data_IF_675341885216
#
_entry.id   IF_675341885216
#
_cell.length_a   1.000
_cell.length_b   1.000
_cell.length_c   1.000
_cell.angle_alpha   90.00
_cell.angle_beta   90.00
_cell.angle_gamma   90.00
#
_symmetry.space_group_name_H-M   'P 1'
#
loop_
_entity.id
_entity.type
_entity.pdbx_description
1 polymer ?
#
# COMPACT_ATOMS: atom_id res chain seq x y z
N UNK A 1 36.28 1.53 -9.75
CA UNK A 1 35.51 2.82 -9.68
C UNK A 1 35.03 2.21 -8.42
N UNK A 2 35.36 3.67 -7.79
CA UNK A 2 35.42 3.57 -5.84
C UNK A 2 33.70 3.80 -6.21
N UNK A 3 33.09 2.97 -5.20
CA UNK A 3 31.47 2.80 -4.88
C UNK A 3 31.47 4.75 -4.38
N UNK A 4 30.08 5.38 -5.45
CA UNK A 4 29.84 6.46 -4.54
C UNK A 4 29.24 6.56 -3.46
N UNK A 5 29.69 7.28 -2.38
CA UNK A 5 29.64 7.22 -1.00
C UNK A 5 27.79 7.49 -1.28
N UNK A 6 27.34 6.44 -0.72
CA UNK A 6 25.38 5.89 -0.15
C UNK A 6 25.82 7.04 0.59
N UNK A 7 24.68 7.86 0.62
CA UNK A 7 23.80 8.61 1.58
C UNK A 7 23.93 7.35 3.05
N UNK A 8 23.84 8.10 4.05
CA UNK A 8 23.18 7.88 5.09
C UNK A 8 21.62 8.10 5.62
N UNK A 9 21.13 7.18 5.50
CA UNK A 9 19.39 7.46 5.79
C UNK A 9 19.01 7.24 7.63
N UNK A 10 20.06 6.63 8.26
CA UNK A 10 19.70 6.53 9.48
C UNK A 10 18.58 7.48 10.21
N UNK A 11 18.44 8.72 9.71
CA UNK A 11 17.41 9.84 10.33
C UNK A 11 15.65 8.92 10.61
N UNK A 12 15.39 8.14 9.46
CA UNK A 12 14.43 7.58 9.56
C UNK A 12 14.04 6.85 10.73
N UNK A 13 15.29 6.45 11.04
CA UNK A 13 14.97 5.66 12.58
C UNK A 13 14.42 5.96 13.86
N UNK A 14 14.60 7.58 13.71
CA UNK A 14 13.64 8.85 14.45
C UNK A 14 11.83 8.77 13.90
N UNK A 15 11.80 8.54 12.89
CA UNK A 15 10.56 8.82 12.23
C UNK A 15 9.88 7.49 12.34
N UNK A 16 10.51 6.15 11.90
CA UNK A 16 10.36 4.72 12.67
C UNK A 16 9.72 4.77 14.25
N UNK A 17 10.48 5.04 14.99
CA UNK A 17 10.26 5.32 16.42
C UNK A 17 9.26 5.98 16.68
N UNK A 18 8.89 7.22 16.02
CA UNK A 18 7.79 8.18 16.44
C UNK A 18 6.32 7.54 16.14
N UNK A 19 6.41 7.18 14.77
CA UNK A 19 5.36 6.33 14.03
C UNK A 19 4.99 4.90 15.04
N UNK A 20 5.67 3.98 15.63
CA UNK A 20 5.24 2.91 16.34
C UNK A 20 5.02 3.15 17.24
N UNK A 21 5.39 4.57 18.41
CA UNK A 21 4.90 5.56 19.66
C UNK A 21 3.28 5.86 19.20
N UNK A 22 3.10 6.00 17.77
CA UNK A 22 1.75 6.89 17.35
C UNK A 22 0.59 5.82 17.54
N UNK A 23 1.08 4.61 17.07
CA UNK A 23 0.25 3.15 17.20
C UNK A 23 0.41 2.63 18.07
N UNK A 24 0.35 2.91 19.62
CA UNK A 24 0.77 2.34 21.06
C UNK A 24 -0.01 3.76 21.67
N UNK A 25 0.30 5.12 21.50
CA UNK A 25 0.64 6.03 22.28
C UNK A 25 0.78 7.36 22.04
N UNK A 26 1.01 8.42 22.53
CA UNK A 26 1.14 9.81 22.27
C UNK A 26 2.64 9.80 22.15
N UNK A 27 2.79 10.16 20.90
CA UNK A 27 3.98 10.57 20.58
C UNK A 27 4.68 12.37 20.52
N UNK A 28 5.57 13.01 19.92
CA UNK A 28 6.09 14.03 20.34
C UNK A 28 5.58 15.16 19.05
N UNK A 29 4.76 14.56 18.15
CA UNK A 29 3.87 15.17 17.47
C UNK A 29 3.68 13.91 16.23
N UNK A 30 2.12 14.12 15.39
CA UNK A 30 1.44 12.96 14.32
C UNK A 30 2.82 12.78 13.80
N UNK A 31 2.80 11.61 13.53
CA UNK A 31 4.13 10.97 12.19
C UNK A 31 3.08 10.78 10.58
N UNK A 32 3.76 11.50 9.98
CA UNK A 32 3.35 11.31 8.23
C UNK A 32 4.41 10.16 7.83
N UNK A 33 3.58 9.43 7.19
CA UNK A 33 4.26 9.20 5.84
C UNK A 33 3.31 8.76 4.81
N UNK A 34 4.00 8.25 3.60
CA UNK A 34 3.30 9.06 1.98
C UNK A 34 3.41 7.85 1.28
N UNK A 35 3.17 7.71 0.40
CA UNK A 35 3.25 6.17 -0.52
C UNK A 35 3.72 7.77 -2.04
N UNK A 36 4.50 7.75 -2.41
CA UNK A 36 5.24 8.61 -3.35
C UNK A 36 5.13 8.60 -4.72
N UNK A 37 4.83 7.42 -5.61
CA UNK A 37 4.56 6.67 -6.27
C UNK A 37 5.15 7.67 -7.24
N UNK A 38 4.37 7.86 -8.70
CA UNK A 38 5.06 8.93 -10.06
C UNK A 38 5.75 10.00 -9.49
N UNK A 39 5.60 10.53 -8.25
CA UNK A 39 6.00 12.23 -7.64
C UNK A 39 7.04 11.82 -7.15
N UNK A 40 7.77 10.79 -6.87
CA UNK A 40 9.59 10.77 -6.65
C UNK A 40 10.04 10.49 -7.72
N UNK A 41 9.31 9.83 -8.88
CA UNK A 41 10.04 10.39 -10.60
C UNK A 41 10.01 11.35 -10.82
N UNK A 42 9.23 11.86 -10.79
CA UNK A 42 8.85 13.18 -11.16
C UNK A 42 10.01 14.58 -10.37
N UNK A 43 9.83 14.11 -9.45
CA UNK A 43 10.84 15.10 -8.60
C UNK A 43 12.38 14.57 -9.14
N UNK A 44 12.66 13.58 -9.38
CA UNK A 44 14.04 13.16 -9.97
C UNK A 44 14.17 13.25 -11.83
N UNK A 45 13.07 14.10 -12.13
CA UNK A 45 13.49 14.13 -13.74
C UNK A 45 13.50 12.78 -14.60
N UNK A 46 13.08 11.54 -13.85
CA UNK A 46 13.35 9.99 -14.69
C UNK A 46 12.15 9.28 -15.37
N UNK A 47 12.53 8.53 -15.89
CA UNK A 47 11.38 8.14 -16.78
C UNK A 47 10.82 6.63 -16.08
N UNK A 48 9.59 6.42 -16.00
CA UNK A 48 8.81 4.94 -15.72
C UNK A 48 9.78 4.26 -15.35
N UNK A 49 10.00 3.47 -16.81
CA UNK A 49 10.90 2.29 -17.39
C UNK A 49 12.33 2.39 -16.28
N UNK A 50 13.06 3.66 -15.94
CA UNK A 50 14.24 3.49 -15.73
C UNK A 50 13.97 3.26 -14.15
N UNK A 51 13.08 4.37 -13.30
CA UNK A 51 12.55 3.80 -12.08
C UNK A 51 12.45 2.94 -11.58
N UNK A 52 11.07 2.35 -12.31
CA UNK A 52 11.08 1.14 -12.24
C UNK A 52 11.42 -0.30 -12.03
N UNK A 53 13.14 -0.25 -12.77
CA UNK A 53 13.16 -1.08 -12.99
C UNK A 53 14.73 -1.19 -12.51
N UNK A 54 15.02 0.20 -11.71
CA UNK A 54 16.15 0.03 -11.02
C UNK A 54 16.23 0.11 -9.72
N UNK A 55 16.46 -0.55 -8.67
CA UNK A 55 16.22 -0.97 -7.53
C UNK A 55 16.95 -0.23 -6.65
N UNK A 56 18.39 0.14 -6.92
CA UNK A 56 19.26 1.19 -6.37
C UNK A 56 18.56 2.88 -7.03
N UNK A 57 18.46 3.45 -7.86
CA UNK A 57 17.95 4.62 -8.17
C UNK A 57 16.35 4.65 -7.91
N UNK A 58 15.45 3.40 -7.56
CA UNK A 58 14.13 3.22 -6.81
C UNK A 58 14.21 3.76 -5.72
N UNK A 59 15.43 2.91 -4.69
CA UNK A 59 15.47 3.18 -3.45
C UNK A 59 15.93 4.37 -2.75
N UNK A 60 16.81 4.52 -3.53
CA UNK A 60 17.70 5.96 -3.17
C UNK A 60 16.90 7.35 -3.42
N UNK A 61 16.28 7.16 -4.27
CA UNK A 61 15.53 8.35 -5.05
C UNK A 61 13.88 8.16 -3.91
N UNK A 62 13.38 7.01 -3.76
CA UNK A 62 12.24 7.63 -2.86
C UNK A 62 12.71 8.14 -1.20
N UNK A 63 13.81 7.28 -0.80
CA UNK A 63 14.13 8.24 0.06
C UNK A 63 14.93 9.15 0.45
N UNK A 64 15.77 9.50 -0.82
CA UNK A 64 15.62 11.16 -0.59
C UNK A 64 14.43 11.94 -1.34
N UNK A 65 13.90 11.85 -1.87
CA UNK A 65 12.64 12.61 -2.18
C UNK A 65 11.51 13.00 -0.48
N UNK A 66 11.74 11.42 0.12
CA UNK A 66 11.32 11.58 1.32
C UNK A 66 11.52 12.15 2.49
N UNK A 67 12.95 12.06 2.30
CA UNK A 67 13.69 13.22 3.58
C UNK A 67 13.30 14.85 2.74
N UNK A 68 13.20 15.19 2.06
CA UNK A 68 13.18 16.73 1.15
C UNK A 68 11.76 16.93 1.68
N UNK A 69 11.13 16.18 1.94
CA UNK A 69 9.77 16.79 1.91
C UNK A 69 9.58 16.82 3.70
N UNK A 70 10.53 16.32 4.49
CA UNK A 70 10.34 16.06 5.89
C UNK A 70 9.41 15.11 6.40
N UNK A 71 8.94 14.29 5.31
CA UNK A 71 7.80 12.84 6.12
C UNK A 71 8.93 12.35 6.69
N UNK A 72 8.08 11.77 7.69
CA UNK A 72 8.68 10.96 8.49
C UNK A 72 9.56 9.75 8.53
N UNK A 73 8.29 8.56 7.57
CA UNK A 73 8.75 7.18 7.36
C UNK A 73 9.14 7.20 6.02
N UNK A 74 10.24 6.25 6.58
CA UNK A 74 10.99 6.26 4.72
C UNK A 74 10.41 4.98 4.03
N UNK A 75 9.08 4.90 3.33
CA UNK A 75 8.91 3.86 2.63
C UNK A 75 8.69 4.06 1.10
N UNK A 76 10.07 3.06 0.38
CA UNK A 76 10.18 2.69 -0.82
C UNK A 76 8.85 1.97 -1.40
N UNK A 77 8.26 2.61 -1.98
CA UNK A 77 6.89 2.11 -2.72
C UNK A 77 7.48 1.61 -4.21
N UNK A 78 7.30 0.22 -4.24
CA UNK A 78 7.52 0.07 -6.08
C UNK A 78 6.46 -0.52 -6.67
N UNK A 79 6.40 -1.00 -7.52
CA UNK A 79 5.20 -1.48 -8.49
C UNK A 79 4.59 -2.64 -7.84
N UNK A 80 3.92 -2.47 -6.69
CA UNK A 80 3.22 -3.73 -5.86
C UNK A 80 2.55 -4.84 -6.66
N UNK A 81 1.66 -3.91 -7.31
CA UNK A 81 0.57 -4.70 -7.98
C UNK A 81 0.99 -5.12 -9.18
N UNK A 82 1.84 -5.54 -9.94
CA UNK A 82 2.22 -6.25 -11.12
C UNK A 82 3.55 -7.24 -10.45
N UNK A 83 4.34 -6.85 -9.71
CA UNK A 83 5.37 -7.78 -9.87
C UNK A 83 4.92 -9.40 -9.80
N UNK A 84 3.86 -10.14 -8.85
CA UNK A 84 3.79 -11.21 -9.16
C UNK A 84 2.93 -11.92 -10.12
N UNK A 85 2.05 -11.00 -11.16
CA UNK A 85 1.63 -10.90 -12.26
C UNK A 85 2.77 -11.14 -13.38
N UNK A 86 3.45 -9.99 -12.94
CA UNK A 86 5.05 -10.04 -14.65
C UNK A 86 5.55 -11.30 -14.30
N UNK A 87 6.31 -11.89 -12.90
CA UNK A 87 6.82 -13.39 -12.65
C UNK A 87 6.44 -14.46 -13.07
N UNK A 88 4.75 -14.41 -13.26
CA UNK A 88 3.92 -15.24 -14.04
C UNK A 88 3.98 -15.05 -15.50
N UNK A 89 4.66 -14.28 -15.79
CA UNK A 89 4.47 -13.97 -17.65
C UNK A 89 3.61 -13.04 -18.30
N UNK A 90 2.66 -12.07 -16.92
CA UNK A 90 1.81 -11.57 -17.88
C UNK A 90 2.34 -10.20 -17.90
N UNK A 91 2.34 -9.55 -19.32
CA UNK A 91 3.04 -8.50 -19.97
C UNK A 91 3.06 -7.16 -19.49
N UNK A 92 3.79 -6.39 -18.91
CA UNK A 92 3.56 -5.83 -17.71
C UNK A 92 4.35 -4.08 -19.03
N UNK A 93 3.29 -2.93 -19.01
CA UNK A 93 3.76 -1.54 -19.88
C UNK A 93 4.34 -0.46 -18.92
N UNK A 94 5.26 0.17 -19.76
CA UNK A 94 5.78 1.13 -18.92
C UNK A 94 5.73 2.35 -19.68
N UNK A 95 4.52 2.96 -19.31
CA UNK A 95 4.23 4.68 -19.96
C UNK A 95 4.85 5.64 -19.27
N UNK A 96 5.88 6.31 -19.77
CA UNK A 96 6.66 7.47 -19.36
C UNK A 96 6.46 7.98 -18.40
N UNK A 97 5.37 8.84 -17.86
CA UNK A 97 5.07 9.15 -16.35
C UNK A 97 4.12 9.01 -15.54
N UNK A 98 3.95 6.84 -15.76
CA UNK A 98 2.92 6.33 -14.67
C UNK A 98 3.83 5.75 -14.09
N UNK A 99 2.92 4.67 -13.31
CA UNK A 99 3.74 3.70 -12.71
C UNK A 99 3.43 2.59 -13.83
N UNK A 100 4.31 1.44 -13.92
CA UNK A 100 3.84 0.39 -15.02
C UNK A 100 2.00 -0.33 -14.66
N UNK A 101 2.02 -1.03 -15.63
CA UNK A 101 0.47 -1.47 -15.40
C UNK A 101 0.56 -2.61 -16.07
N UNK A 102 -0.14 -4.15 -16.18
CA UNK A 102 -0.56 -4.97 -16.74
C UNK A 102 -0.89 -4.92 -17.86
N UNK A 103 -0.64 -4.98 -19.37
CA UNK A 103 -1.59 -5.24 -20.34
C UNK A 103 -2.54 -6.44 -20.43
N UNK A 104 -3.96 -5.23 -20.18
CA UNK A 104 -5.46 -5.69 -20.35
C UNK A 104 -5.86 -6.11 -21.43
N UNK A 105 -5.06 -6.09 -22.39
CA UNK A 105 -5.54 -6.89 -23.54
C UNK A 105 -4.97 -8.08 -24.07
N UNK A 106 -4.27 -8.67 -22.91
CA UNK A 106 -3.47 -10.12 -23.30
C UNK A 106 -3.19 -10.71 -22.37
N UNK A 107 -4.80 -11.06 -21.52
CA UNK A 107 -4.41 -11.92 -20.26
C UNK A 107 -4.09 -13.10 -20.51
N UNK A 108 -3.26 -13.28 -19.25
CA UNK A 108 -2.60 -14.46 -19.24
C UNK A 108 -3.56 -15.81 -18.69
N UNK A 109 -4.91 -15.39 -18.05
CA UNK A 109 -5.51 -16.34 -17.59
C UNK A 109 -6.89 -16.08 -18.53
N UNK A 110 -6.78 -17.04 -19.41
CA UNK A 110 -8.08 -17.09 -20.69
C UNK A 110 -9.54 -18.04 -20.23
N UNK A 111 -8.93 -19.20 -19.34
CA UNK A 111 -9.90 -20.18 -18.98
C UNK A 111 -9.17 -21.13 -18.22
N UNK A 112 -10.19 -22.14 -17.27
CA UNK A 112 -9.42 -23.05 -16.38
C UNK A 112 -8.51 -23.29 -16.81
N UNK A 113 -7.81 -24.27 -17.90
CA UNK A 113 -7.13 -24.96 -18.35
C UNK A 113 -5.84 -24.26 -18.27
N UNK A 114 -5.74 -22.81 -18.18
CA UNK A 114 -4.85 -22.24 -18.03
C UNK A 114 -4.19 -22.14 -16.58
N UNK A 115 -4.83 -22.48 -15.95
CA UNK A 115 -4.36 -22.48 -14.48
C UNK A 115 -3.83 -24.05 -14.00
N UNK A 116 -3.18 -24.52 -14.95
CA UNK A 116 -2.35 -25.90 -15.03
C UNK A 116 -0.54 -25.15 -15.26
N UNK A 117 -0.70 -24.35 -15.73
CA UNK A 117 0.57 -23.80 -15.96
C UNK A 117 0.91 -22.86 -15.24
N UNK A 118 0.04 -22.46 -14.02
CA UNK A 118 0.57 -21.79 -13.01
C UNK A 118 0.92 -22.11 -12.27
N UNK A 119 2.31 -22.05 -11.67
CA UNK A 119 3.66 -22.55 -10.96
C UNK A 119 4.01 -21.89 -9.84
N UNK A 120 4.73 -22.31 -9.00
CA UNK A 120 6.22 -21.70 -8.16
C UNK A 120 6.79 -20.97 -9.13
N UNK A 121 6.82 -19.61 -9.31
CA UNK A 121 8.07 -18.98 -9.80
C UNK A 121 9.02 -18.97 -9.32
N UNK A 122 10.29 -19.16 -10.42
CA UNK A 122 11.79 -19.16 -9.26
C UNK A 122 12.21 -17.33 -8.91
N UNK A 123 12.22 -17.44 -7.51
CA UNK A 123 11.98 -16.03 -7.05
C UNK A 123 13.70 -15.39 -7.51
N UNK A 124 14.34 -16.24 -7.53
CA UNK A 124 15.60 -15.60 -7.89
C UNK A 124 16.06 -14.99 -9.67
N UNK A 125 15.00 -15.43 -10.23
CA UNK A 125 14.91 -15.14 -11.60
C UNK A 125 13.85 -14.51 -12.70
N UNK A 126 12.55 -14.71 -12.06
CA UNK A 126 11.38 -14.64 -12.66
C UNK A 126 10.89 -12.85 -12.26
N UNK A 127 10.32 -12.15 -13.39
CA UNK A 127 10.28 -11.16 -13.60
C UNK A 127 10.99 -10.06 -12.24
N UNK A 128 10.21 -9.69 -11.74
CA UNK A 128 10.73 -8.23 -11.08
C UNK A 128 11.09 -9.05 -9.36
N UNK A 129 11.09 -10.40 -9.56
CA UNK A 129 10.93 -10.63 -8.07
C UNK A 129 12.53 -10.34 -7.14
N UNK A 130 13.72 -10.42 -8.11
CA UNK A 130 15.25 -10.26 -7.91
C UNK A 130 15.07 -8.78 -7.24
N UNK A 131 14.42 -7.89 -8.40
CA UNK A 131 14.62 -6.33 -8.20
C UNK A 131 13.78 -6.14 -6.36
N UNK A 132 12.69 -6.62 -6.10
CA UNK A 132 11.99 -6.50 -5.06
C UNK A 132 12.81 -6.95 -3.80
N UNK A 133 14.31 -7.73 -3.91
CA UNK A 133 14.58 -8.59 -3.12
C UNK A 133 15.53 -7.42 -2.58
N UNK A 134 16.51 -6.94 -3.98
CA UNK A 134 17.47 -5.83 -3.73
C UNK A 134 17.19 -4.72 -2.78
N UNK A 135 15.92 -4.14 -3.20
CA UNK A 135 15.24 -3.05 -3.12
C UNK A 135 14.96 -3.31 -1.35
N UNK A 136 14.85 -4.47 -0.88
CA UNK A 136 14.46 -4.52 0.76
C UNK A 136 15.70 -4.63 1.06
N UNK A 137 16.91 -4.97 0.47
CA UNK A 137 18.11 -5.26 0.82
C UNK A 137 18.94 -3.67 1.26
N UNK A 138 18.83 -2.97 0.45
CA UNK A 138 19.34 -1.90 -0.02
C UNK A 138 18.25 -0.83 1.09
N UNK A 139 17.14 -1.12 1.10
CA UNK A 139 16.41 0.05 2.41
C UNK A 139 16.65 -0.61 3.76
N UNK A 140 16.94 -2.22 3.95
CA UNK A 140 17.79 -2.16 5.72
C UNK A 140 19.46 -1.72 5.80
N UNK A 141 20.14 -1.72 5.07
CA UNK A 141 21.37 -1.04 4.35
C UNK A 141 21.38 0.45 4.91
N UNK A 142 20.67 1.06 4.05
CA UNK A 142 20.72 2.63 3.54
C UNK A 142 20.13 3.35 5.61
N UNK A 143 19.01 2.47 5.90
CA UNK A 143 18.62 3.21 7.15
C UNK A 143 18.58 2.48 8.03
N UNK A 144 19.33 1.20 8.18
CA UNK A 144 18.68 0.27 9.34
C UNK A 144 17.63 0.07 10.13
N UNK A 145 16.76 0.08 9.48
CA UNK A 145 15.31 -0.25 9.89
C UNK A 145 15.12 -1.47 9.10
N UNK A 146 14.10 -2.93 9.55
CA UNK A 146 13.78 -3.52 8.82
C UNK A 146 12.75 -3.31 7.84
N UNK A 147 12.70 -4.09 6.46
CA UNK A 147 11.84 -4.04 5.34
C UNK A 147 10.86 -3.88 5.77
N UNK A 148 9.64 -3.34 5.40
CA UNK A 148 8.21 -3.63 4.99
C UNK A 148 7.67 -5.06 4.01
N UNK A 149 7.74 -6.08 4.04
CA UNK A 149 7.38 -6.85 2.70
C UNK A 149 6.17 -6.47 2.16
N UNK A 150 5.90 -6.74 1.09
CA UNK A 150 4.56 -6.36 0.53
C UNK A 150 4.53 -7.04 -0.64
N UNK A 151 3.16 -7.49 -1.01
CA UNK A 151 2.52 -8.41 -2.20
C UNK A 151 1.73 -7.88 -2.49
N UNK A 152 1.22 -8.32 -3.95
CA UNK A 152 -0.26 -7.99 -4.47
C UNK A 152 -1.17 -9.33 -3.69
N UNK A 153 -2.63 -8.87 -3.63
CA UNK A 153 -3.32 -9.79 -2.83
C UNK A 153 -4.18 -10.24 -3.34
N UNK A 154 -4.82 -11.45 -3.48
CA UNK A 154 -5.11 -12.40 -4.31
C UNK A 154 -6.16 -12.53 -5.67
N UNK A 155 -7.28 -11.19 -4.86
CA UNK A 155 -8.06 -10.64 -5.97
C UNK A 155 -7.60 -9.59 -6.72
N UNK A 156 -6.45 -8.92 -6.48
CA UNK A 156 -6.39 -7.95 -7.46
C UNK A 156 -5.20 -8.90 -8.19
N UNK A 157 -4.89 -9.65 -8.15
CA UNK A 157 -4.02 -10.95 -8.68
C UNK A 157 -4.72 -11.53 -9.48
N UNK A 158 -5.35 -11.73 -9.63
CA UNK A 158 -6.40 -12.59 -10.18
C UNK A 158 -7.15 -11.43 -11.36
N UNK A 159 -7.88 -10.27 -10.64
CA UNK A 159 -7.87 -9.37 -11.63
C UNK A 159 -6.64 -8.71 -12.95
N UNK A 160 -5.40 -8.77 -12.09
CA UNK A 160 -4.38 -8.64 -13.32
C UNK A 160 -4.52 -9.50 -14.24
N UNK A 161 -4.58 -11.06 -14.12
CA UNK A 161 -4.11 -12.10 -14.53
C UNK A 161 -5.18 -12.43 -15.67
N UNK A 162 -6.41 -12.69 -15.15
CA UNK A 162 -7.66 -12.78 -16.01
C UNK A 162 -8.65 -11.60 -16.57
N UNK A 163 -8.07 -10.39 -15.93
CA UNK A 163 -9.43 -8.53 -16.54
C UNK A 163 -10.06 -8.98 -15.15
N UNK A 164 -10.43 -7.52 -14.76
CA UNK A 164 -11.41 -7.57 -13.86
C UNK A 164 -13.48 -7.93 -14.24
N UNK A 165 -12.78 -7.02 -15.49
CA UNK A 165 -14.55 -7.67 -15.67
C UNK A 165 -14.85 -9.14 -15.84
N UNK A 166 -14.08 -9.82 -16.61
CA UNK A 166 -13.94 -11.16 -16.79
C UNK A 166 -14.00 -12.17 -15.39
N UNK A 167 -12.88 -11.57 -14.60
CA UNK A 167 -13.53 -12.34 -13.14
C UNK A 167 -14.59 -12.04 -12.43
N UNK A 168 -15.18 -10.78 -12.34
CA UNK A 168 -16.55 -10.70 -11.83
C UNK A 168 -17.32 -11.51 -12.75
N UNK A 169 -17.37 -11.78 -13.62
CA UNK A 169 -18.64 -12.23 -14.54
C UNK A 169 -18.73 -13.94 -13.96
N UNK A 170 -17.47 -14.51 -14.15
CA UNK A 170 -16.93 -15.55 -13.54
C UNK A 170 -17.08 -15.90 -12.30
N UNK A 171 -17.19 -15.21 -11.23
CA UNK A 171 -18.04 -15.43 -9.96
C UNK A 171 -18.75 -15.74 -9.98
N UNK A 172 -19.71 -15.14 -11.20
CA UNK A 172 -21.75 -15.22 -11.44
C UNK A 172 -21.72 -16.94 -12.15
N UNK A 173 -20.76 -17.10 -13.14
CA UNK A 173 -21.32 -18.01 -14.45
C UNK A 173 -20.38 -19.30 -13.49
N UNK A 174 -19.21 -19.30 -13.32
CA UNK A 174 -18.34 -20.64 -12.55
C UNK A 174 -17.73 -19.92 -11.53
N UNK A 175 -18.50 -20.30 -10.53
CA UNK A 175 -17.62 -19.80 -9.16
C UNK A 175 -16.60 -21.04 -9.14
N UNK A 176 -16.94 -21.76 -9.46
CA UNK A 176 -15.32 -23.32 -8.85
C UNK A 176 -14.29 -23.05 -9.60
N UNK A 177 -14.41 -22.40 -10.99
CA UNK A 177 -13.60 -22.10 -11.44
C UNK A 177 -12.87 -20.73 -10.79
N UNK A 178 -13.34 -19.78 -10.21
CA UNK A 178 -12.90 -18.60 -9.06
C UNK A 178 -12.10 -19.21 -8.24
N UNK A 179 -12.75 -20.10 -7.59
CA UNK A 179 -12.36 -20.77 -6.82
C UNK A 179 -10.90 -21.78 -6.74
N UNK A 180 -10.65 -22.50 -7.51
CA UNK A 180 -9.83 -23.00 -8.03
C UNK A 180 -8.34 -22.27 -8.41
N UNK A 181 -8.68 -21.06 -9.61
CA UNK A 181 -7.70 -19.53 -9.30
C UNK A 181 -7.40 -19.17 -8.45
N UNK A 182 -8.24 -18.67 -6.93
CA UNK A 182 -7.65 -18.45 -5.74
C UNK A 182 -6.80 -18.88 -5.18
N UNK A 183 -7.36 -20.19 -5.10
CA UNK A 183 -6.24 -21.16 -4.51
C UNK A 183 -5.24 -21.36 -4.86
N UNK A 184 -4.87 -22.10 -6.43
CA UNK A 184 -3.92 -21.59 -7.41
C UNK A 184 -3.15 -20.78 -7.19
N UNK A 185 -3.36 -19.09 -7.45
CA UNK A 185 -2.64 -18.16 -6.49
C UNK A 185 -2.14 -18.18 -5.17
N UNK A 186 -2.73 -18.29 -4.33
CA UNK A 186 -2.67 -18.64 -3.08
C UNK A 186 -1.38 -19.89 -2.63
N UNK A 187 -1.44 -20.90 -3.06
CA UNK A 187 -0.40 -22.09 -2.63
C UNK A 187 0.83 -21.67 -3.69
N UNK A 188 0.33 -21.74 -5.23
CA UNK A 188 1.72 -21.68 -5.51
C UNK A 188 2.16 -20.58 -5.89
N UNK A 189 1.79 -19.28 -5.68
CA UNK A 189 2.74 -17.97 -5.63
C UNK A 189 2.85 -17.22 -4.67
N UNK A 190 1.45 -16.92 -3.79
CA UNK A 190 1.55 -15.77 -2.79
C UNK A 190 2.23 -16.28 -1.80
N UNK A 191 1.78 -17.29 -0.99
CA UNK A 191 2.14 -17.89 -0.02
C UNK A 191 3.81 -18.03 -0.35
N UNK A 192 4.34 -19.09 -1.38
CA UNK A 192 5.66 -19.34 -1.38
C UNK A 192 6.46 -18.13 -1.53
N UNK A 193 6.24 -16.88 -2.13
CA UNK A 193 6.59 -15.83 -1.77
C UNK A 193 7.08 -14.91 -1.42
N UNK A 194 5.60 -14.89 -0.07
CA UNK A 194 5.79 -14.22 1.33
C UNK A 194 6.50 -14.97 1.71
N UNK A 195 6.47 -15.89 2.23
CA UNK A 195 7.67 -16.61 2.73
C UNK A 195 9.33 -16.68 2.57
N UNK A 196 9.41 -17.09 1.06
CA UNK A 196 10.92 -16.28 0.89
C UNK A 196 11.19 -15.06 0.82
N UNK A 197 10.47 -14.47 0.91
CA UNK A 197 10.68 -12.82 1.48
C UNK A 197 10.80 -12.83 2.94
N UNK A 198 10.41 -13.63 3.84
CA UNK A 198 9.92 -13.51 5.07
C UNK A 198 11.69 -14.69 5.70
N UNK A 199 11.99 -15.42 4.88
CA UNK A 199 13.52 -16.50 5.25
C UNK A 199 14.51 -15.26 5.18
N UNK A 200 14.32 -14.30 4.17
CA UNK A 200 15.44 -13.27 3.61
C UNK A 200 15.60 -11.81 4.70
N UNK A 201 14.45 -11.65 4.96
CA UNK A 201 14.26 -10.46 6.17
C UNK A 201 13.23 -11.08 7.36
N UNK A 202 13.68 -11.68 8.15
CA UNK A 202 13.14 -12.46 9.35
C UNK A 202 12.92 -11.60 10.29
N UNK A 203 13.35 -10.38 10.69
CA UNK A 203 12.73 -9.04 10.85
C UNK A 203 12.07 -8.17 10.64
N UNK A 204 11.33 -8.37 9.42
CA UNK A 204 10.72 -7.49 8.65
C UNK A 204 9.27 -7.17 9.48
N UNK A 205 9.20 -5.41 9.52
CA UNK A 205 8.12 -4.57 10.27
C UNK A 205 6.82 -5.12 9.95
N UNK A 206 6.61 -5.32 8.96
CA UNK A 206 4.92 -5.86 8.47
C UNK A 206 5.08 -6.65 7.19
N UNK A 207 4.08 -7.61 7.16
CA UNK A 207 3.95 -7.82 5.66
C UNK A 207 2.35 -7.18 4.97
N UNK A 208 2.06 -5.97 4.26
CA UNK A 208 1.61 -5.62 3.73
C UNK A 208 0.78 -6.23 2.33
N UNK A 209 -0.33 -6.48 2.17
CA UNK A 209 -0.74 -7.06 0.72
C UNK A 209 -1.64 -5.49 0.17
N UNK A 210 -1.45 -4.68 -1.36
CA UNK A 210 -1.74 -4.03 -1.72
C UNK A 210 -3.08 -4.71 -2.61
N UNK A 211 -4.57 -4.21 -2.22
CA UNK A 211 -5.65 -4.97 -2.79
C UNK A 211 -7.08 -3.51 -3.41
N UNK A 212 -6.19 -2.57 -3.92
CA UNK A 212 -7.37 -1.62 -4.37
C UNK A 212 -8.52 -1.58 -5.26
N UNK A 213 -8.25 -3.47 -5.95
CA UNK A 213 -9.27 -3.30 -6.73
C UNK A 213 -10.42 -4.25 -5.89
N UNK A 214 -10.30 -4.60 -4.88
CA UNK A 214 -11.52 -4.90 -4.04
C UNK A 214 -12.25 -4.25 -3.33
N UNK A 215 -12.35 -2.79 -3.90
CA UNK A 215 -13.13 -1.96 -3.21
C UNK A 215 -14.29 -1.38 -3.86
N UNK A 216 -15.36 -0.66 -2.94
CA UNK A 216 -16.49 -0.53 -3.26
C UNK A 216 -16.32 0.62 -4.20
N UNK A 217 -16.84 1.07 -5.04
CA UNK A 217 -18.77 -0.06 -5.79
C UNK A 217 -18.21 -0.92 -6.82
N UNK A 218 -17.07 -1.00 -7.10
CA UNK A 218 -16.46 -1.93 -7.86
C UNK A 218 -17.58 -3.46 -7.08
N UNK A 219 -16.64 -3.93 -6.15
CA UNK A 219 -17.41 -5.12 -5.74
C UNK A 219 -18.22 -4.51 -4.40
N UNK A 220 -19.12 -5.43 -3.86
CA UNK A 220 -20.54 -5.22 -2.85
C UNK A 220 -19.91 -5.71 -1.68
N UNK A 221 -20.33 -5.74 -0.44
CA UNK A 221 -19.66 -6.61 0.91
C UNK A 221 -19.74 -7.55 0.92
N UNK A 222 -21.16 -8.59 -0.03
CA UNK A 222 -21.16 -9.72 -0.20
C UNK A 222 -20.01 -10.47 -0.76
N UNK A 223 -19.26 -10.10 -1.69
CA UNK A 223 -17.99 -10.54 -2.55
C UNK A 223 -17.11 -9.82 -2.14
N UNK A 224 -16.67 -9.26 -0.89
CA UNK A 224 -15.94 -8.99 -0.04
C UNK A 224 -15.39 -9.74 0.73
N UNK A 225 -17.23 -10.68 1.42
CA UNK A 225 -16.67 -11.46 2.31
C UNK A 225 -16.54 -12.63 1.76
N UNK A 226 -17.30 -13.13 0.84
CA UNK A 226 -17.15 -14.47 0.15
C UNK A 226 -15.79 -14.89 -0.56
N UNK A 227 -15.36 -13.16 -1.26
CA UNK A 227 -14.42 -13.85 -2.31
C UNK A 227 -12.97 -12.94 -2.12
N UNK A 228 -12.72 -12.43 -1.27
CA UNK A 228 -11.48 -11.73 -0.91
C UNK A 228 -11.20 -11.99 0.83
N UNK A 229 -11.97 -11.74 1.57
CA UNK A 229 -11.47 -12.02 3.24
C UNK A 229 -10.92 -13.30 3.06
N UNK A 230 -11.65 -14.15 2.80
CA UNK A 230 -11.12 -15.98 3.64
C UNK A 230 -9.85 -15.86 2.49
N UNK A 231 -9.59 -15.59 1.45
CA UNK A 231 -8.26 -15.81 0.69
C UNK A 231 -7.10 -15.05 1.49
N UNK A 232 -7.46 -14.00 2.50
CA UNK A 232 -6.81 -12.99 3.00
C UNK A 232 -6.05 -13.57 4.41
N UNK A 233 -7.42 -14.22 4.64
CA UNK A 233 -7.05 -15.10 6.37
C UNK A 233 -6.12 -16.01 6.00
N UNK A 234 -6.41 -17.07 4.78
CA UNK A 234 -5.53 -17.86 4.67
C UNK A 234 -4.48 -17.87 4.38
N UNK A 235 -3.79 -16.76 3.63
CA UNK A 235 -3.01 -15.87 3.54
C UNK A 235 -2.14 -15.66 5.03
N UNK A 236 -2.87 -15.14 5.83
CA UNK A 236 -2.51 -14.95 7.32
C UNK A 236 -2.29 -16.08 8.20
N UNK A 237 -3.37 -17.00 7.93
CA UNK A 237 -3.13 -18.40 8.61
C UNK A 237 -1.12 -19.00 8.60
N UNK A 238 -1.43 -18.94 6.82
CA UNK A 238 0.03 -19.87 6.39
C UNK A 238 1.29 -18.60 7.08
N UNK A 239 1.04 -17.17 6.45
CA UNK A 239 2.39 -16.65 6.32
C UNK A 239 2.44 -15.64 7.75
N UNK A 240 1.77 -15.95 8.62
CA UNK A 240 1.72 -15.48 10.12
C UNK A 240 1.10 -14.26 10.52
N UNK A 241 0.80 -14.05 11.82
CA UNK A 241 -0.64 -12.71 12.10
C UNK A 241 0.05 -11.32 11.22
N UNK A 242 1.45 -11.04 11.39
CA UNK A 242 1.69 -9.74 11.00
C UNK A 242 1.22 -9.47 9.51
N UNK A 243 0.69 -10.51 8.55
CA UNK A 243 0.00 -10.20 6.98
C UNK A 243 -1.28 -9.24 7.56
N UNK A 244 -1.45 -8.14 6.82
CA UNK A 244 -2.25 -7.30 7.00
C UNK A 244 -2.69 -6.77 5.07
N UNK A 245 -4.28 -6.44 5.00
CA UNK A 245 -5.01 -5.85 3.99
C UNK A 245 -5.58 -4.41 4.75
N UNK A 246 -5.46 -3.94 3.99
CA UNK A 246 -5.85 -2.07 5.05
C UNK A 246 -6.44 -0.89 3.62
N UNK A 247 -5.77 -1.57 2.41
CA UNK A 247 -6.28 0.11 1.97
C UNK A 247 -7.68 -0.34 0.84
N UNK A 248 -8.77 -0.92 1.44
CA UNK A 248 -9.85 -1.00 0.64
C UNK A 248 -10.50 0.61 1.28
N UNK A 249 -11.65 1.04 -0.29
CA UNK A 249 -12.23 2.13 0.26
C UNK A 249 -13.34 1.88 -0.29
N UNK A 250 -14.30 2.53 0.01
CA UNK A 250 -15.68 2.60 -0.18
C UNK A 250 -17.12 2.71 0.50
N UNK A 251 -16.26 3.13 1.84
CA UNK A 251 -17.25 3.56 3.04
C UNK A 251 -18.46 4.22 2.89
N UNK A 252 -18.10 5.35 2.08
CA UNK A 252 -19.02 6.94 1.43
C UNK A 252 -20.71 6.08 0.39
N UNK A 253 -20.11 4.72 0.29
CA UNK A 253 -21.04 4.13 -0.37
C UNK A 253 -22.35 3.26 0.06
N UNK A 254 -22.43 3.30 1.44
CA UNK A 254 -22.91 2.60 2.49
C UNK A 254 -23.92 3.80 3.09
N UNK A 255 -25.02 2.75 3.40
CA UNK A 255 -25.79 3.53 4.13
C UNK A 255 -25.24 3.80 5.72
N UNK A 256 -24.95 2.07 6.11
CA UNK A 256 -23.76 1.90 7.43
C UNK A 256 -22.45 1.90 7.17
N UNK A 257 -21.43 2.76 7.26
CA UNK A 257 -19.93 2.81 7.13
C UNK A 257 -19.41 1.55 7.70
N UNK A 258 -19.80 1.24 8.95
CA UNK A 258 -19.50 0.20 9.95
C UNK A 258 -19.68 -0.89 9.35
N UNK A 259 -20.08 -1.31 8.26
CA UNK A 259 -19.92 -2.61 7.74
C UNK A 259 -18.87 -2.87 7.07
N UNK A 260 -18.14 -2.23 5.96
CA UNK A 260 -17.25 -2.24 5.34
C UNK A 260 -16.06 -1.90 6.58
N UNK A 261 -15.76 -1.00 7.55
CA UNK A 261 -14.98 -0.92 8.12
C UNK A 261 -14.80 -2.55 9.26
N UNK A 262 -16.39 -2.84 9.74
CA UNK A 262 -15.93 -4.60 10.45
C UNK A 262 -14.92 -5.36 9.79
N UNK A 263 -15.07 -5.00 8.36
CA UNK A 263 -14.67 -6.17 7.38
C UNK A 263 -13.08 -5.96 6.78
N UNK A 264 -12.59 -4.74 7.06
CA UNK A 264 -11.03 -4.15 6.93
C UNK A 264 -10.95 -4.79 8.49
N UNK A 265 -11.77 -4.76 9.65
CA UNK A 265 -10.97 -5.25 11.35
C UNK A 265 -10.69 -6.89 10.95
N UNK A 266 -11.07 -8.05 9.78
CA UNK A 266 -10.61 -8.78 10.08
C UNK A 266 -9.27 -9.56 9.21
N UNK A 267 -8.87 -8.89 8.34
CA UNK A 267 -7.95 -8.86 7.49
C UNK A 267 -6.89 -7.21 7.93
N UNK A 268 -7.15 -6.95 9.01
CA UNK A 268 -5.98 -5.67 9.47
C UNK A 268 -6.48 -5.10 10.73
N UNK A 269 -6.55 -6.14 12.05
CA UNK A 269 -6.86 -6.20 13.07
C UNK A 269 -6.16 -5.50 14.05
N UNK A 270 -5.11 -4.53 13.62
CA UNK A 270 -4.08 -4.09 14.64
C UNK A 270 -4.11 -2.63 14.67
N UNK A 271 -4.95 -2.04 13.63
CA UNK A 271 -4.99 -1.15 13.09
C UNK A 271 -6.15 -0.48 12.34
N UNK A 272 -6.87 1.08 12.54
CA UNK A 272 -7.84 1.25 10.77
C UNK A 272 -7.37 2.01 10.49
N UNK A 273 -6.90 1.95 8.74
CA UNK A 273 -6.63 2.92 7.81
C UNK A 273 -8.00 3.09 7.17
N UNK A 274 -8.08 4.63 7.10
CA UNK A 274 -9.26 4.92 5.73
C UNK A 274 -8.69 6.17 5.58
N UNK A 275 -8.99 6.19 3.73
CA UNK A 275 -8.35 7.39 3.72
C UNK A 275 -9.22 8.42 2.57
N UNK A 276 -9.17 9.55 2.29
CA UNK A 276 -10.18 10.05 0.97
C UNK A 276 -10.63 9.11 0.06
N UNK A 277 -11.50 9.20 -0.65
CA UNK A 277 -12.12 10.24 -0.23
C UNK A 277 -13.34 9.93 0.79
N UNK A 278 -13.19 8.88 1.23
CA UNK A 278 -14.35 8.14 2.07
C UNK A 278 -14.15 8.98 3.66
N UNK A 279 -12.71 9.51 4.04
CA UNK A 279 -12.46 9.91 5.02
C UNK A 279 -13.54 11.73 4.61
N UNK A 280 -12.89 12.04 3.89
CA UNK A 280 -14.06 13.76 3.87
C UNK A 280 -15.38 13.70 3.37
N UNK A 281 -16.13 12.65 2.54
CA UNK A 281 -17.44 12.29 2.80
C UNK A 281 -18.68 11.90 4.00
N UNK A 282 -17.41 11.22 4.99
CA UNK A 282 -18.35 11.04 6.59
C UNK A 282 -17.96 11.91 7.54
N UNK A 283 -16.95 12.54 7.15
CA UNK A 283 -15.95 13.45 8.30
C UNK A 283 -15.13 12.45 9.32
N UNK A 284 -14.33 13.18 9.71
CA UNK A 284 -13.08 12.59 10.11
C UNK A 284 -13.73 11.73 11.82
N UNK A 285 -14.03 12.53 12.43
CA UNK A 285 -15.12 12.02 13.64
C UNK A 285 -15.73 10.82 13.72
N UNK A 286 -16.28 10.02 12.51
CA UNK A 286 -17.07 9.18 12.23
C UNK A 286 -16.18 8.33 12.03
N UNK A 287 -15.18 8.04 11.75
CA UNK A 287 -14.26 6.95 12.22
C UNK A 287 -13.39 7.58 12.90
N UNK A 288 -13.05 8.02 14.25
CA UNK A 288 -12.36 8.42 14.92
C UNK A 288 -13.24 7.41 16.75
N UNK A 289 -14.53 8.08 16.46
CA UNK A 289 -15.50 7.51 17.17
C UNK A 289 -15.37 5.61 16.97
N UNK A 290 -15.24 5.15 15.35
CA UNK A 290 -15.09 3.58 15.39
C UNK A 290 -13.92 2.99 16.27
N UNK A 291 -12.78 4.22 15.74
CA UNK A 291 -11.60 3.42 15.79
C UNK A 291 -11.26 3.21 17.61
N UNK A 292 -11.97 4.61 18.32
CA UNK A 292 -12.02 4.34 19.73
C UNK A 292 -12.82 3.40 20.10
N UNK A 293 -14.29 3.38 19.95
CA UNK A 293 -14.51 2.05 20.00
C UNK A 293 -14.23 0.45 20.01
N UNK A 294 -13.26 0.43 19.12
CA UNK A 294 -12.68 -1.00 19.48
C UNK A 294 -11.40 -0.78 19.60
N UNK A 295 -11.10 -0.03 20.35
CA UNK A 295 -9.77 0.52 21.06
C UNK A 295 -8.53 0.57 19.76
N UNK A 296 -8.16 0.95 18.65
CA UNK A 296 -7.64 0.80 17.91
C UNK A 296 -6.76 1.91 17.52
N UNK A 297 -5.59 1.88 17.00
CA UNK A 297 -4.65 3.15 16.78
C UNK A 297 -5.60 3.61 15.25
N UNK A 298 -5.30 4.87 14.64
CA UNK A 298 -6.17 5.36 13.74
C UNK A 298 -4.94 5.77 12.81
N UNK A 299 -5.51 5.31 11.30
CA UNK A 299 -4.62 6.34 10.20
C UNK A 299 -5.86 6.94 9.55
N UNK A 300 -5.45 8.02 9.16
CA UNK A 300 -6.53 9.18 8.31
C UNK A 300 -5.63 9.78 7.08
N UNK A 301 -6.50 8.92 6.05
CA UNK A 301 -5.37 9.25 4.95
C UNK A 301 -5.96 10.37 3.96
N UNK A 302 -4.86 11.46 3.34
CA UNK A 302 -5.46 12.49 2.54
C UNK A 302 -4.84 11.70 1.22
N UNK A 303 -6.14 11.97 -0.10
CA UNK A 303 -6.12 11.45 -1.21
C UNK A 303 -5.73 11.76 -2.11
N UNK A 304 -4.70 11.26 -3.12
CA UNK A 304 -3.97 11.62 -4.15
C UNK A 304 -4.86 12.68 -5.24
N UNK A 305 -6.33 12.69 -5.56
CA UNK A 305 -6.95 13.35 -6.34
C UNK A 305 -6.73 14.57 -5.51
N UNK A 306 -7.37 15.02 -4.15
CA UNK A 306 -7.73 16.09 -3.58
C UNK A 306 -5.83 16.92 -3.64
N UNK A 307 -4.65 16.41 -3.39
CA UNK A 307 -3.64 16.47 -3.08
C UNK A 307 -2.75 17.29 -4.77
N UNK A 308 -3.39 16.16 -5.63
CA UNK A 308 -3.34 16.64 -7.25
C UNK A 308 -3.96 18.17 -7.44
N UNK A 309 -5.14 18.50 -7.09
CA UNK A 309 -6.17 19.51 -7.45
C UNK A 309 -6.49 20.82 -6.52
N UNK A 310 -5.90 20.75 -5.19
CA UNK A 310 -6.17 21.37 -4.28
C UNK A 310 -5.19 22.64 -4.22
N UNK A 311 -5.68 23.90 -3.84
CA UNK A 311 -4.45 24.64 -3.80
C UNK A 311 -3.90 24.48 -2.07
N UNK A 312 -2.80 24.68 -1.51
CA UNK A 312 -1.60 24.36 -0.48
C UNK A 312 -2.57 24.90 0.85
N UNK A 313 -3.53 26.15 0.99
CA UNK A 313 -4.12 26.45 1.84
C UNK A 313 -5.01 25.49 2.32
N UNK A 314 -6.17 25.38 0.98
CA UNK A 314 -6.78 23.83 1.06
C UNK A 314 -6.54 22.49 1.81
N UNK A 315 -5.26 22.04 1.28
CA UNK A 315 -4.36 21.21 1.58
C UNK A 315 -4.18 21.16 3.16
N UNK A 316 -3.76 22.18 3.73
CA UNK A 316 -3.54 22.74 4.98
C UNK A 316 -4.62 22.73 5.86
N UNK A 317 -6.15 23.24 5.79
CA UNK A 317 -6.88 22.60 6.23
C UNK A 317 -7.63 21.61 6.37
N UNK A 318 -7.49 20.68 5.65
CA UNK A 318 -7.80 19.10 5.57
C UNK A 318 -7.35 18.84 6.45
N UNK A 319 -5.51 18.80 6.15
CA UNK A 319 -4.40 18.14 7.09
C UNK A 319 -5.01 18.76 8.64
N UNK A 320 -4.98 19.54 9.00
CA UNK A 320 -5.33 20.43 10.17
C UNK A 320 -6.91 19.54 10.85
N UNK A 321 -7.96 19.36 10.08
CA UNK A 321 -8.69 18.60 10.87
C UNK A 321 -8.86 17.15 10.59
N UNK A 322 -8.04 16.60 10.00
CA UNK A 322 -7.70 15.21 10.31
C UNK A 322 -7.01 15.39 11.62
N UNK A 323 -5.69 15.79 11.62
CA UNK A 323 -4.93 16.03 12.83
C UNK A 323 -5.64 16.02 14.09
N UNK A 324 -6.39 17.31 14.22
CA UNK A 324 -6.70 18.22 15.52
C UNK A 324 -8.17 16.83 15.91
N UNK A 325 -9.10 16.31 14.85
CA UNK A 325 -9.74 15.41 15.16
C UNK A 325 -9.23 13.72 15.26
N UNK A 326 -8.32 13.37 14.52
CA UNK A 326 -7.93 12.00 14.62
C UNK A 326 -6.94 11.81 15.97
N UNK A 327 -6.10 12.52 16.19
CA UNK A 327 -4.80 12.63 17.02
C UNK A 327 -5.32 13.47 18.17
N UNK A 328 -6.49 13.69 18.70
CA UNK A 328 -6.87 13.86 20.15
C UNK A 328 -6.78 12.86 20.91
N UNK A 329 -6.44 12.75 21.95
CA UNK A 329 -5.70 11.52 22.84
C UNK A 329 -4.58 10.68 22.20
N UNK A 330 -3.97 10.88 21.28
CA UNK A 330 -3.03 9.79 20.71
C UNK A 330 -3.28 9.06 19.32
N UNK A 331 -2.71 7.84 19.62
CA UNK A 331 -3.21 6.39 18.70
C UNK A 331 -3.49 6.57 17.25
N UNK A 332 -2.35 7.99 16.80
CA UNK A 332 -3.09 8.65 15.51
C UNK A 332 -1.73 8.67 14.04
N UNK A 333 -1.94 8.53 13.43
CA UNK A 333 -0.85 8.80 12.26
C UNK A 333 -1.47 9.29 10.96
N UNK A 334 -0.78 10.14 10.40
CA UNK A 334 -1.10 10.55 9.23
C UNK A 334 -0.41 10.19 7.76
N UNK A 335 -1.74 9.91 6.56
CA UNK A 335 -0.65 9.17 5.64
C UNK A 335 -1.01 9.70 4.56
N UNK A 336 -0.31 10.05 3.24
CA UNK A 336 -0.28 10.84 2.27
C UNK A 336 -0.75 10.14 1.17
N UNK A 337 -1.77 9.48 0.31
CA UNK A 337 -1.94 8.25 -0.32
C UNK A 337 -1.73 8.66 -2.05
N UNK A 338 -0.61 7.86 -2.71
CA UNK A 338 -0.83 7.28 -3.64
C UNK A 338 -0.71 9.36 -4.84
N UNK A 339 0.89 9.50 -4.16
CA UNK A 339 0.99 11.09 -4.61
C UNK A 339 1.53 10.68 -5.99
N UNK A 340 0.92 11.09 -6.96
CA UNK A 340 0.99 10.71 -8.44
C UNK A 340 2.13 12.33 -9.08
N UNK A 341 1.98 12.05 -9.95
CA UNK A 341 3.08 12.93 -10.90
C UNK A 341 2.65 14.04 -11.34
N UNK A 342 1.24 14.37 -10.80
CA UNK A 342 0.37 15.74 -11.20
C UNK A 342 0.18 16.72 -9.70
N UNK A 343 0.65 16.05 -8.35
CA UNK A 343 1.03 16.59 -7.18
C UNK A 343 1.83 17.71 -7.52
N UNK A 344 0.96 19.10 -7.39
CA UNK A 344 2.43 20.51 -6.95
C UNK A 344 3.00 19.98 -5.63
N UNK A 345 4.20 19.95 -5.56
CA UNK A 345 5.15 19.84 -4.66
C UNK A 345 5.00 20.81 -3.71
N UNK A 346 4.34 21.99 -4.17
CA UNK A 346 3.79 22.92 -2.92
C UNK A 346 2.47 22.30 -1.72
N UNK A 347 1.78 21.22 -2.22
CA UNK A 347 0.89 20.54 -1.63
C UNK A 347 1.17 19.73 -0.97
N UNK A 348 2.23 19.08 -1.26
CA UNK A 348 3.00 17.96 -0.48
C UNK A 348 3.59 18.79 0.89
N UNK A 349 4.05 19.44 0.05
CA UNK A 349 5.07 20.89 1.61
C UNK A 349 3.69 21.39 2.66
N UNK A 350 2.51 21.72 1.97
CA UNK A 350 1.67 22.30 2.64
C UNK A 350 0.91 21.05 3.35
N UNK A 351 0.61 19.96 3.31
CA UNK A 351 0.29 18.90 3.92
C UNK A 351 0.85 18.29 5.28
N UNK A 352 2.64 18.36 4.34
CA UNK A 352 3.13 18.18 5.90
C UNK A 352 3.87 18.72 6.72
N UNK A 353 3.99 20.44 6.57
CA UNK A 353 4.03 21.21 7.54
C UNK A 353 2.77 21.22 8.47
N UNK A 354 1.33 20.87 7.21
CA UNK A 354 0.55 21.17 8.70
C UNK A 354 0.49 19.95 10.09
N UNK A 355 0.22 18.59 9.25
CA UNK A 355 0.77 17.50 10.33
C UNK A 355 1.76 18.27 11.59
N UNK A 356 3.06 18.87 10.77
CA UNK A 356 3.94 18.89 11.99
C UNK A 356 3.24 20.20 13.09
N UNK A 357 3.05 21.12 12.24
CA UNK A 357 2.46 22.43 12.92
C UNK A 357 1.22 22.11 13.93
N UNK A 358 0.35 21.55 13.84
CA UNK A 358 -0.60 21.47 14.11
C UNK A 358 -1.14 19.96 14.75
N UNK A 359 -0.17 18.70 14.80
CA UNK A 359 -0.12 17.51 15.80
C UNK A 359 1.11 17.31 16.69
N UNK A 360 1.25 18.53 16.60
CA UNK A 360 2.22 18.68 18.58
C UNK A 360 1.12 18.04 19.33
N UNK A 361 1.96 17.37 20.14
CA UNK A 361 1.30 17.15 21.48
C UNK A 361 1.99 17.93 22.74
N UNK A 362 1.45 18.37 23.53
CA UNK A 362 2.00 19.09 24.56
C UNK A 362 2.37 17.61 25.68
N UNK A 363 3.43 17.40 26.21
CA UNK A 363 4.06 16.37 26.84
C UNK A 363 4.31 16.42 27.90
#
# INVERSE_FOLDING_TARGET
>A
MAIPYMKDYSSFQKGAKRFQTALGGIPDRVPVYAQLHEFAMQELGVLAREFYTNSELLTTGSLEITEQYGIDVGLVDYDVYNIEAEALGQKVIFKNQHMPDVDRSTPLITGRRDLINIKTPDFDTAGRFPMVMEIQSLYEKLTGLPPALQFTSPFSLAANLRGIEQLILDIYRDPDFVRDLFDTLVDEVLAPWILYQKARFPNASSISGADATASLPILNLQMLEQWVVPYILRLREICGPQLYVANWVGERYLKNPNELLNLKLQVCPDFLEVQDPDVAALGPQVIKDFAQNHNLPLILGVGAGFLATSTPEAVSDRVRNYVEVGGKNGCFALYLCNIGASTPPANVKAAVNAAHTFGRYEL
#
